data_IF_673136430809
#
_entry.id   IF_673136430809
#
_cell.length_a   1.000
_cell.length_b   1.000
_cell.length_c   1.000
_cell.angle_alpha   90.00
_cell.angle_beta   90.00
_cell.angle_gamma   90.00
#
_symmetry.space_group_name_H-M   'P 1'
#
loop_
_entity.id
_entity.type
_entity.pdbx_description
1 polymer ?
#
# COMPACT_ATOMS: atom_id res chain seq x y z
N UNK A 1 -4.08 2.75 -41.13
CA UNK A 1 -5.01 2.89 -41.84
C UNK A 1 -5.94 2.06 -41.99
N UNK A 2 -7.26 2.26 -41.76
CA UNK A 2 -8.59 1.10 -42.15
C UNK A 2 -9.30 1.70 -43.17
N UNK A 3 -9.52 0.24 -44.09
CA UNK A 3 -10.27 0.60 -44.98
C UNK A 3 -12.13 0.28 -44.63
N UNK A 4 -12.57 0.99 -44.65
CA UNK A 4 -14.15 1.26 -44.20
C UNK A 4 -14.96 1.24 -45.25
N UNK A 5 -15.98 0.61 -44.84
CA UNK A 5 -17.54 1.32 -46.28
C UNK A 5 -18.35 2.34 -45.82
N UNK A 6 -18.65 3.71 -46.09
CA UNK A 6 -19.43 4.50 -45.71
C UNK A 6 -20.94 4.25 -45.59
N UNK A 7 -21.49 4.11 -45.08
CA UNK A 7 -23.00 3.66 -44.59
C UNK A 7 -24.42 4.24 -45.51
N UNK A 8 -23.87 5.46 -46.44
CA UNK A 8 -24.16 5.79 -47.29
C UNK A 8 -24.48 5.50 -48.40
N UNK A 9 -23.50 5.15 -49.29
CA UNK A 9 -23.32 4.40 -50.51
C UNK A 9 -22.30 3.51 -50.47
N UNK A 10 -22.06 2.94 -49.37
CA UNK A 10 -21.08 1.59 -49.55
C UNK A 10 -20.17 1.93 -50.49
N UNK A 11 -19.45 2.94 -50.39
CA UNK A 11 -17.89 3.04 -50.97
C UNK A 11 -16.97 2.96 -50.20
N UNK A 12 -15.75 2.56 -50.17
CA UNK A 12 -14.67 2.19 -49.41
C UNK A 12 -13.88 3.57 -49.51
N UNK A 13 -13.92 4.01 -48.23
CA UNK A 13 -12.75 4.95 -47.37
C UNK A 13 -11.80 4.45 -46.67
N UNK A 14 -10.78 5.38 -46.81
CA UNK A 14 -9.50 4.95 -46.11
C UNK A 14 -8.96 6.07 -44.95
N UNK A 15 -9.47 6.03 -43.44
CA UNK A 15 -9.38 6.39 -42.44
C UNK A 15 -8.29 6.13 -41.42
N UNK A 16 -7.89 7.32 -40.58
CA UNK A 16 -6.63 6.89 -39.68
C UNK A 16 -6.96 5.38 -38.93
N UNK A 17 -6.45 4.94 -38.29
CA UNK A 17 -6.54 3.67 -37.36
C UNK A 17 -6.90 4.40 -35.91
N UNK A 18 -6.47 5.30 -35.80
CA UNK A 18 -7.14 6.28 -34.45
C UNK A 18 -8.29 7.43 -34.37
N UNK A 19 -8.65 7.39 -35.70
CA UNK A 19 -9.98 8.21 -36.33
C UNK A 19 -11.09 8.27 -35.52
N UNK A 20 -11.75 8.88 -35.22
CA UNK A 20 -12.92 9.47 -34.82
C UNK A 20 -13.54 10.23 -34.48
N UNK A 21 -15.05 10.47 -35.34
CA UNK A 21 -15.70 11.88 -34.82
C UNK A 21 -16.47 11.29 -36.33
N UNK A 22 -17.11 12.82 -36.94
CA UNK A 22 -18.14 13.27 -37.62
C UNK A 22 -17.15 13.40 -38.71
N UNK A 23 -17.40 12.45 -39.57
CA UNK A 23 -16.67 12.59 -41.44
C UNK A 23 -17.18 12.96 -42.71
N UNK A 24 -17.39 13.42 -43.90
CA UNK A 24 -17.97 13.40 -44.01
C UNK A 24 -17.13 12.54 -45.83
N UNK A 25 -18.41 12.07 -46.25
CA UNK A 25 -17.96 10.96 -47.70
C UNK A 25 -17.82 11.64 -48.77
N UNK A 26 -16.68 11.52 -49.24
CA UNK A 26 -16.08 12.18 -50.78
C UNK A 26 -16.15 11.62 -52.19
N UNK A 27 -17.36 10.94 -51.82
CA UNK A 27 -18.37 10.14 -52.66
C UNK A 27 -19.48 10.56 -52.85
N UNK A 28 -20.15 10.95 -51.96
CA UNK A 28 -21.55 11.47 -51.74
C UNK A 28 -22.32 12.32 -51.15
N UNK A 29 -21.03 13.16 -50.37
CA UNK A 29 -21.05 14.15 -49.78
C UNK A 29 -22.57 14.55 -48.38
N UNK A 30 -22.38 13.39 -48.05
CA UNK A 30 -22.88 12.80 -46.63
C UNK A 30 -22.37 12.22 -45.36
N UNK A 31 -22.43 13.45 -44.51
CA UNK A 31 -21.73 13.19 -42.98
C UNK A 31 -22.36 11.92 -42.69
N UNK A 32 -21.27 11.25 -42.12
CA UNK A 32 -21.55 9.65 -41.09
C UNK A 32 -20.79 9.85 -39.66
N UNK A 33 -21.19 9.50 -38.68
CA UNK A 33 -20.06 9.79 -37.75
C UNK A 33 -19.33 7.95 -37.64
N UNK A 34 -17.86 7.97 -37.66
CA UNK A 34 -17.05 6.59 -37.50
C UNK A 34 -16.59 7.03 -36.14
N UNK A 35 -16.53 5.85 -35.01
CA UNK A 35 -16.16 5.16 -34.05
C UNK A 35 -15.16 4.06 -34.21
N UNK A 36 -13.70 4.76 -34.14
CA UNK A 36 -12.77 3.65 -34.81
C UNK A 36 -12.94 3.07 -33.44
N UNK A 37 -12.08 1.47 -33.83
CA UNK A 37 -11.70 0.79 -32.82
C UNK A 37 -10.71 1.10 -31.71
N UNK A 38 -10.83 2.52 -30.96
CA UNK A 38 -10.46 2.71 -30.13
C UNK A 38 -11.47 2.11 -28.99
N UNK A 39 -10.36 1.12 -28.38
CA UNK A 39 -11.42 0.38 -26.94
C UNK A 39 -11.99 1.54 -26.26
N UNK A 40 -13.56 1.66 -26.45
CA UNK A 40 -14.74 2.16 -25.86
C UNK A 40 -14.25 3.15 -24.65
N UNK A 41 -13.16 3.83 -24.64
CA UNK A 41 -13.72 4.86 -23.20
C UNK A 41 -15.13 5.53 -23.39
N UNK A 42 -15.71 4.68 -23.14
CA UNK A 42 -17.31 4.81 -22.57
C UNK A 42 -17.48 6.23 -21.71
N UNK A 43 -17.22 7.25 -22.32
CA UNK A 43 -17.62 8.87 -21.28
C UNK A 43 -18.90 8.36 -20.42
N UNK A 44 -18.74 7.44 -19.58
CA UNK A 44 -19.60 7.07 -18.48
C UNK A 44 -19.99 8.87 -17.77
N UNK A 45 -20.83 9.65 -17.86
CA UNK A 45 -21.42 10.04 -16.93
C UNK A 45 -21.50 9.48 -15.58
N UNK A 46 -20.47 9.79 -14.64
CA UNK A 46 -19.96 10.03 -13.10
C UNK A 46 -21.20 10.30 -12.80
N UNK A 47 -22.68 9.02 -13.29
CA UNK A 47 -23.38 8.40 -11.77
C UNK A 47 -22.74 7.80 -10.56
N UNK A 48 -22.23 8.36 -9.65
CA UNK A 48 -21.33 8.03 -8.98
C UNK A 48 -22.08 6.61 -8.36
N UNK A 49 -21.65 5.45 -8.55
CA UNK A 49 -22.24 3.96 -8.32
C UNK A 49 -22.18 3.94 -6.92
N UNK A 50 -23.03 3.69 -5.82
CA UNK A 50 -22.65 3.52 -4.47
C UNK A 50 -21.42 2.82 -4.30
N UNK A 51 -20.61 3.33 -3.58
CA UNK A 51 -18.90 2.41 -3.31
C UNK A 51 -19.10 1.09 -2.65
N UNK A 52 -18.78 -0.09 -3.37
CA UNK A 52 -19.33 -1.23 -3.28
C UNK A 52 -18.49 -1.20 -1.46
N UNK A 53 -19.11 -2.28 -0.31
CA UNK A 53 -19.03 -2.19 0.87
C UNK A 53 -16.90 -2.76 1.23
N UNK A 54 -16.69 -3.47 0.02
CA UNK A 54 -15.46 -4.01 0.08
C UNK A 54 -14.40 -3.11 -0.44
N UNK A 55 -14.65 -2.21 -1.28
CA UNK A 55 -14.10 -1.21 -1.69
C UNK A 55 -13.79 0.11 -0.92
N UNK A 56 -14.62 0.94 0.02
CA UNK A 56 -15.28 1.36 0.78
C UNK A 56 -13.86 0.83 2.04
N UNK A 57 -14.15 -0.35 2.38
CA UNK A 57 -13.03 -0.93 4.10
C UNK A 57 -11.93 -1.47 3.28
N UNK A 58 -11.24 -1.40 2.23
CA UNK A 58 -9.99 -1.64 1.06
C UNK A 58 -9.91 -0.20 1.33
N UNK A 59 -10.61 0.78 0.91
CA UNK A 59 -9.93 2.32 1.07
C UNK A 59 -9.75 2.50 2.39
N UNK A 60 -10.72 2.42 3.54
CA UNK A 60 -10.36 2.83 4.92
C UNK A 60 -9.06 1.88 5.77
N UNK A 61 -8.91 1.23 4.90
CA UNK A 61 -7.64 0.00 5.77
C UNK A 61 -6.51 0.18 5.05
N UNK A 62 -6.31 0.82 3.55
CA UNK A 62 -4.64 1.22 3.37
C UNK A 62 -4.28 2.50 3.63
N UNK A 63 -5.19 3.56 4.53
CA UNK A 63 -4.98 4.90 4.84
C UNK A 63 -4.53 4.50 6.30
N UNK A 64 -5.39 3.74 6.98
CA UNK A 64 -5.13 3.18 8.43
C UNK A 64 -4.24 2.46 8.69
N UNK A 65 -3.39 1.79 8.10
CA UNK A 65 -2.19 0.76 8.02
C UNK A 65 -1.00 1.95 7.40
N UNK A 66 -1.26 3.00 6.93
CA UNK A 66 -0.21 3.54 6.44
C UNK A 66 0.07 4.43 7.82
N UNK A 67 -1.00 5.06 8.36
CA UNK A 67 -0.83 6.01 9.29
C UNK A 67 -0.48 5.03 10.51
N UNK A 68 -0.56 3.88 10.63
CA UNK A 68 -0.24 2.94 11.66
C UNK A 68 1.17 2.58 11.59
N UNK A 69 1.78 2.38 10.61
CA UNK A 69 2.90 2.39 10.30
C UNK A 69 3.64 3.42 10.74
N UNK A 70 3.89 4.45 10.38
CA UNK A 70 4.05 5.74 10.74
C UNK A 70 4.16 6.01 12.41
N UNK A 71 3.50 5.55 12.45
CA UNK A 71 2.69 5.59 14.36
C UNK A 71 3.57 4.49 15.03
N UNK A 72 3.93 3.45 14.65
CA UNK A 72 4.65 2.69 14.99
C UNK A 72 6.14 2.46 14.97
N UNK A 73 6.69 3.71 14.41
CA UNK A 73 7.95 4.15 14.33
C UNK A 73 8.41 3.94 15.82
N UNK A 74 7.31 5.36 16.68
CA UNK A 74 8.04 5.68 17.82
C UNK A 74 7.11 4.74 19.08
N UNK A 75 5.74 3.78 18.58
CA UNK A 75 5.22 3.46 19.61
C UNK A 75 5.88 2.29 20.40
N UNK A 76 5.42 1.66 21.06
CA UNK A 76 5.95 0.59 22.00
C UNK A 76 5.19 -0.57 21.51
N UNK A 77 6.33 -1.60 21.15
CA UNK A 77 5.83 -2.92 19.96
C UNK A 77 5.82 -4.34 21.57
N UNK A 78 6.87 -4.01 22.43
CA UNK A 78 6.95 -5.17 23.41
C UNK A 78 6.43 -4.10 24.73
N UNK A 79 6.05 -4.63 25.56
CA UNK A 79 5.70 -3.85 27.13
C UNK A 79 5.90 -5.46 27.75
N UNK A 80 6.93 -5.08 29.05
CA UNK A 80 7.25 -5.64 29.67
C UNK A 80 7.08 -4.72 30.98
N UNK A 81 6.26 -5.30 32.06
CA UNK A 81 5.57 -4.86 33.00
C UNK A 81 4.68 -3.68 33.30
N UNK A 82 4.71 -2.85 33.62
CA UNK A 82 4.00 -1.78 33.44
C UNK A 82 4.68 0.03 33.32
N UNK A 83 6.26 -0.88 33.28
CA UNK A 83 7.36 0.34 33.39
C UNK A 83 8.61 0.51 31.90
N UNK A 84 8.53 -0.95 31.48
CA UNK A 84 9.17 -0.61 29.79
C UNK A 84 8.42 -0.92 28.93
N UNK A 85 8.71 -0.68 28.08
CA UNK A 85 7.82 -0.62 26.15
C UNK A 85 9.51 -0.71 25.37
N UNK A 86 9.11 -1.22 24.40
CA UNK A 86 10.51 -1.44 23.33
C UNK A 86 10.11 -1.23 21.84
N UNK A 87 10.60 -0.29 21.47
CA UNK A 87 10.66 0.51 20.28
C UNK A 87 11.37 0.25 19.42
N UNK A 88 11.26 0.48 17.62
CA UNK A 88 11.53 0.52 16.54
C UNK A 88 13.62 1.05 16.78
N UNK A 89 13.11 1.72 17.81
CA UNK A 89 14.48 3.06 18.26
C UNK A 89 15.33 2.55 19.55
N UNK A 90 14.73 1.37 20.25
CA UNK A 90 15.33 1.43 21.33
C UNK A 90 14.64 0.67 22.46
N UNK A 91 14.28 1.25 23.77
CA UNK A 91 13.38 1.24 24.53
C UNK A 91 13.63 2.16 25.42
N UNK A 92 12.28 2.37 25.78
CA UNK A 92 11.66 3.58 26.63
C UNK A 92 10.77 3.19 28.45
N UNK A 93 11.92 3.80 29.19
CA UNK A 93 11.35 2.78 30.88
C UNK A 93 10.83 4.58 31.59
N UNK A 94 9.64 4.09 31.81
CA UNK A 94 8.38 4.99 32.48
C UNK A 94 8.51 4.86 34.26
N UNK A 95 8.85 5.94 35.11
CA UNK A 95 9.68 5.38 36.59
C UNK A 95 8.74 6.85 36.89
N UNK A 96 7.34 7.09 37.67
CA UNK A 96 6.81 8.02 38.35
C UNK A 96 6.34 9.49 37.14
N UNK A 97 5.92 8.81 36.47
CA UNK A 97 5.92 9.83 34.99
C UNK A 97 7.13 10.31 34.40
N UNK A 98 8.27 10.02 35.08
CA UNK A 98 9.41 10.70 34.02
C UNK A 98 9.71 9.27 33.18
N UNK A 99 9.62 10.07 31.78
CA UNK A 99 10.40 8.76 30.94
C UNK A 99 11.78 9.05 30.78
N UNK A 100 12.49 7.74 30.39
CA UNK A 100 14.08 7.71 29.71
C UNK A 100 13.54 6.82 28.48
N UNK A 101 14.74 7.35 27.83
CA UNK A 101 14.34 6.59 26.21
C UNK A 101 16.16 6.53 25.93
N UNK A 102 16.42 4.88 25.70
CA UNK A 102 18.00 4.37 25.48
C UNK A 102 17.88 4.08 24.36
N UNK A 103 18.84 4.32 23.16
CA UNK A 103 19.07 3.62 21.87
C UNK A 103 19.46 2.35 21.88
N UNK A 104 19.09 1.84 20.80
CA UNK A 104 20.20 -0.07 20.42
C UNK A 104 21.27 0.13 20.67
N UNK A 105 22.49 1.19 20.44
CA UNK A 105 23.39 1.33 20.61
C UNK A 105 24.08 1.68 21.64
N UNK A 106 23.46 2.50 22.60
CA UNK A 106 23.66 2.72 24.08
C UNK A 106 23.16 1.67 24.91
N UNK A 107 22.09 0.60 24.59
CA UNK A 107 21.92 -0.31 25.41
C UNK A 107 22.84 -1.63 25.51
N UNK A 108 23.85 -1.80 24.48
CA UNK A 108 24.28 -3.01 24.28
C UNK A 108 25.75 -2.73 23.60
N UNK A 109 26.14 -1.44 23.74
CA UNK A 109 27.51 -1.25 23.09
C UNK A 109 28.84 -1.94 23.69
N UNK A 110 29.04 -2.42 24.95
CA UNK A 110 29.88 -3.54 25.33
C UNK A 110 29.38 -4.46 26.25
N UNK A 111 29.66 -5.25 25.24
CA UNK A 111 29.07 -7.11 25.85
C UNK A 111 28.06 -7.59 25.47
N UNK A 112 27.04 -7.07 24.59
CA UNK A 112 25.95 -7.81 23.83
C UNK A 112 25.80 -7.52 22.79
N UNK A 113 26.61 -7.91 21.87
CA UNK A 113 26.26 -7.84 20.47
C UNK A 113 25.44 -8.37 19.70
N UNK A 114 25.08 -9.40 20.28
CA UNK A 114 23.73 -10.29 19.85
C UNK A 114 22.50 -9.78 20.13
N UNK A 115 22.42 -9.02 20.84
CA UNK A 115 20.96 -8.22 21.43
C UNK A 115 20.99 -6.69 20.72
N UNK A 116 22.31 -6.46 20.47
CA UNK A 116 22.34 -4.96 19.12
C UNK A 116 22.21 -5.32 17.87
N UNK A 117 22.19 -6.38 17.39
CA UNK A 117 21.92 -7.03 16.21
C UNK A 117 20.43 -7.04 16.26
N UNK A 118 19.80 -7.64 17.02
CA UNK A 118 18.27 -7.68 17.03
C UNK A 118 17.46 -6.75 17.39
N UNK A 119 17.77 -5.64 17.74
CA UNK A 119 17.43 -4.83 17.99
C UNK A 119 17.65 -3.73 16.74
N UNK A 120 18.90 -3.23 15.71
CA UNK A 120 19.01 -2.86 14.61
C UNK A 120 18.40 -4.05 13.28
N UNK A 121 17.88 -5.28 13.17
CA UNK A 121 17.51 -5.72 12.19
C UNK A 121 15.69 -5.51 12.52
N UNK A 122 15.26 -5.62 13.81
CA UNK A 122 14.08 -4.78 14.18
C UNK A 122 14.00 -3.32 13.37
N UNK A 123 14.85 -2.71 13.80
CA UNK A 123 14.63 -1.43 13.42
C UNK A 123 14.36 -1.54 11.61
N UNK A 124 15.83 -1.84 11.12
CA UNK A 124 15.23 -2.33 9.73
C UNK A 124 13.72 -2.63 8.82
N UNK A 125 13.65 -3.79 9.97
CA UNK A 125 12.60 -4.31 9.29
C UNK A 125 11.24 -3.54 9.62
N UNK A 126 10.88 -2.48 10.46
CA UNK A 126 10.26 -1.48 10.31
C UNK A 126 10.16 -0.25 9.52
N UNK A 127 11.67 -0.12 9.13
CA UNK A 127 11.73 0.65 8.33
C UNK A 127 11.59 0.54 6.82
N UNK A 128 11.71 -1.21 6.49
CA UNK A 128 11.12 -1.51 5.41
C UNK A 128 9.50 -2.10 5.04
N UNK A 129 8.91 -1.95 6.63
CA UNK A 129 7.35 -2.09 6.22
C UNK A 129 7.01 -0.54 5.93
N UNK A 130 7.59 0.57 7.05
CA UNK A 130 7.11 2.00 6.50
C UNK A 130 7.37 2.13 4.95
N UNK A 131 8.41 2.22 4.59
CA UNK A 131 9.05 2.39 2.96
C UNK A 131 7.79 1.32 2.28
N UNK A 132 7.66 -0.23 2.52
CA UNK A 132 6.99 -0.66 1.60
C UNK A 132 5.27 0.03 1.67
N UNK A 133 4.68 0.50 2.93
CA UNK A 133 3.75 1.04 3.33
C UNK A 133 3.62 2.36 2.01
N UNK A 134 4.39 3.29 2.49
CA UNK A 134 4.44 4.34 1.66
C UNK A 134 4.25 4.03 0.12
N UNK A 135 5.56 3.12 -0.87
CA UNK A 135 4.96 2.82 -1.73
C UNK A 135 3.98 2.10 -2.16
N UNK A 136 3.57 1.54 -1.58
CA UNK A 136 1.75 0.71 -1.99
C UNK A 136 0.81 1.90 -1.79
N UNK A 137 0.49 2.54 -1.10
CA UNK A 137 -0.32 3.46 -0.57
C UNK A 137 0.10 4.71 -2.32
N UNK A 138 1.04 5.05 -2.52
CA UNK A 138 1.01 6.17 -3.85
C UNK A 138 0.56 4.65 -5.02
N UNK A 139 1.04 3.65 -5.14
CA UNK A 139 0.55 3.33 -6.02
C UNK A 139 -0.88 3.36 -6.09
N UNK A 140 -1.97 2.97 -5.25
CA UNK A 140 -3.18 2.97 -4.90
C UNK A 140 -3.85 4.84 -5.64
N UNK A 141 -2.90 5.57 -4.75
CA UNK A 141 -3.75 6.64 -5.72
C UNK A 141 -2.95 6.55 -6.91
N UNK A 142 -1.85 6.37 -7.78
CA UNK A 142 -1.97 6.43 -9.17
C UNK A 142 -2.42 5.72 -9.68
N UNK A 143 -3.56 4.60 -8.98
CA UNK A 143 -4.03 3.91 -10.23
C UNK A 143 -5.83 4.57 -9.78
N UNK A 144 -5.98 4.95 -8.55
CA UNK A 144 -7.42 5.87 -8.59
C UNK A 144 -7.02 7.34 -9.23
N UNK A 145 -6.33 7.64 -9.70
CA UNK A 145 -6.13 8.59 -10.29
C UNK A 145 -6.04 8.84 -11.79
N UNK A 146 -5.51 7.90 -11.86
CA UNK A 146 -5.80 7.40 -13.76
C UNK A 146 -6.72 7.04 -14.03
N UNK A 147 -7.87 6.11 -13.02
CA UNK A 147 -8.94 5.58 -13.42
C UNK A 147 -10.27 6.94 -13.49
N UNK A 148 -9.68 8.06 -12.53
CA UNK A 148 -10.74 9.20 -12.34
C UNK A 148 -10.03 10.29 -13.87
N UNK A 149 -9.49 10.04 -14.31
CA UNK A 149 -9.01 10.70 -15.63
C UNK A 149 -8.21 12.49 -15.38
N UNK A 150 -7.62 11.75 -14.00
CA UNK A 150 -6.91 13.36 -13.28
C UNK A 150 -5.65 13.22 -13.18
N UNK A 151 -5.05 11.73 -13.70
CA UNK A 151 -3.48 12.00 -13.74
C UNK A 151 -3.08 10.87 -15.01
N UNK A 152 -2.77 11.50 -15.90
CA UNK A 152 -2.00 10.91 -17.34
C UNK A 152 -0.64 10.60 -17.00
N UNK A 153 -0.32 8.85 -16.74
CA UNK A 153 0.72 8.28 -16.31
C UNK A 153 1.10 7.88 -18.16
N UNK A 154 2.95 7.54 -17.89
CA UNK A 154 2.57 6.32 -18.65
C UNK A 154 2.23 5.06 -18.41
N UNK A 155 1.90 4.24 -19.40
CA UNK A 155 1.29 2.91 -19.61
C UNK A 155 2.24 2.00 -18.99
N UNK A 156 3.67 2.50 -18.93
CA UNK A 156 4.80 1.31 -17.98
C UNK A 156 4.51 1.51 -16.42
N UNK A 157 4.35 2.82 -16.28
CA UNK A 157 3.89 3.58 -14.53
C UNK A 157 2.67 2.85 -14.07
N UNK A 158 1.82 2.56 -14.94
CA UNK A 158 0.30 2.24 -14.74
C UNK A 158 0.68 0.90 -14.28
N UNK A 159 1.04 -0.19 -15.51
CA UNK A 159 1.27 -1.36 -15.13
C UNK A 159 2.15 -1.52 -14.27
N UNK A 160 3.25 -0.81 -13.69
CA UNK A 160 3.97 -1.37 -12.46
C UNK A 160 3.20 -1.24 -11.04
N UNK A 161 2.28 0.38 -11.21
CA UNK A 161 1.34 0.02 -9.97
C UNK A 161 0.04 -0.66 -9.26
N UNK A 162 -0.25 -1.10 -11.01
CA UNK A 162 -1.38 -2.08 -10.76
C UNK A 162 -0.68 -3.77 -10.11
N UNK A 163 0.52 -3.75 -10.62
CA UNK A 163 1.55 -5.04 -10.52
C UNK A 163 1.54 -5.24 -9.44
N UNK A 164 2.71 -4.42 -9.09
CA UNK A 164 3.43 -4.38 -7.93
C UNK A 164 2.60 -3.96 -6.25
N UNK A 165 1.23 -3.38 -6.81
CA UNK A 165 0.60 -2.72 -5.50
C UNK A 165 0.74 -4.25 -4.36
N UNK A 166 -0.04 -5.42 -4.63
CA UNK A 166 0.24 -6.44 -3.73
C UNK A 166 1.01 -6.72 -3.27
N UNK A 167 2.55 -6.73 -3.87
CA UNK A 167 3.60 -7.10 -3.26
C UNK A 167 4.20 -6.23 -2.35
N UNK A 168 3.87 -4.64 -2.19
CA UNK A 168 4.13 -3.48 -1.34
C UNK A 168 3.30 -3.93 -0.20
N UNK A 169 1.97 -4.31 -0.13
CA UNK A 169 1.41 -4.77 1.13
C UNK A 169 1.60 -5.74 1.69
N UNK A 170 1.93 -6.85 0.89
CA UNK A 170 2.51 -7.67 1.54
C UNK A 170 4.28 -8.06 2.17
N UNK A 171 5.07 -7.04 1.97
CA UNK A 171 6.10 -6.75 2.38
C UNK A 171 6.04 -6.37 3.38
N UNK A 172 4.81 -5.45 3.32
CA UNK A 172 4.68 -4.04 4.76
C UNK A 172 4.09 -5.47 5.82
N UNK A 173 3.08 -6.42 5.69
CA UNK A 173 2.73 -7.32 6.27
C UNK A 173 3.89 -7.91 7.19
N UNK A 174 4.55 -8.55 6.23
CA UNK A 174 5.27 -10.01 6.64
C UNK A 174 6.76 -9.04 6.77
N UNK A 175 7.25 -8.09 7.10
CA UNK A 175 7.82 -7.12 7.33
C UNK A 175 7.86 -6.69 8.86
N UNK A 176 6.40 -6.67 8.89
CA UNK A 176 5.87 -6.04 10.51
C UNK A 176 5.57 -7.21 11.50
N UNK A 177 5.45 -8.54 10.67
CA UNK A 177 5.19 -9.89 11.78
C UNK A 177 6.68 -10.29 12.18
N UNK A 178 7.73 -10.28 11.37
CA UNK A 178 8.49 -10.50 11.15
C UNK A 178 9.70 -9.57 12.28
N UNK A 179 9.68 -8.36 12.69
CA UNK A 179 9.66 -7.55 13.57
C UNK A 179 9.66 -7.63 14.65
N UNK A 180 7.75 -7.64 14.93
CA UNK A 180 7.46 -8.18 15.77
C UNK A 180 7.94 -9.40 16.99
N UNK A 181 7.86 -10.91 16.09
CA UNK A 181 8.65 -11.81 16.29
C UNK A 181 10.01 -11.75 16.57
N UNK A 182 10.80 -11.15 16.14
CA UNK A 182 12.28 -10.73 16.28
C UNK A 182 12.42 -9.83 17.85
N UNK A 183 11.43 -8.36 17.90
CA UNK A 183 11.65 -7.94 19.18
C UNK A 183 10.85 -9.09 20.10
N UNK A 184 10.23 -9.60 19.71
CA UNK A 184 9.74 -10.45 21.16
C UNK A 184 10.48 -11.86 21.69
N UNK A 185 11.10 -11.82 20.43
CA UNK A 185 12.29 -13.47 20.87
C UNK A 185 13.82 -12.59 21.76
N UNK A 186 14.27 -11.32 20.94
CA UNK A 186 15.37 -10.44 21.43
C UNK A 186 14.93 -10.20 23.20
N UNK A 187 13.38 -9.88 23.43
CA UNK A 187 13.41 -9.38 24.77
C UNK A 187 13.34 -10.00 25.37
N UNK A 188 12.87 -11.45 25.01
CA UNK A 188 12.88 -13.26 25.98
C UNK A 188 13.97 -13.33 26.26
N UNK A 189 15.08 -12.89 25.37
CA UNK A 189 16.61 -13.69 25.79
C UNK A 189 16.90 -12.43 26.79
N UNK A 190 17.23 -11.47 26.50
CA UNK A 190 17.01 -9.83 27.15
C UNK A 190 17.00 -9.98 28.46
N UNK A 191 15.25 -10.29 28.78
CA UNK A 191 15.12 -10.04 30.70
C UNK A 191 15.02 -11.14 31.14
N UNK A 192 14.67 -12.74 30.89
CA UNK A 192 15.01 -13.68 31.08
C UNK A 192 13.41 -13.85 31.66
N UNK A 193 13.20 -14.39 32.98
CA UNK A 193 11.74 -14.23 33.34
C UNK A 193 11.55 -13.89 34.69
N UNK A 194 12.65 -12.58 35.20
CA UNK A 194 12.83 -11.82 36.41
C UNK A 194 12.61 -10.86 36.37
N UNK A 195 12.58 -10.16 35.16
CA UNK A 195 12.27 -8.33 34.99
C UNK A 195 10.35 -8.66 34.26
N UNK A 196 9.71 -9.42 34.71
CA UNK A 196 8.22 -9.41 33.60
C UNK A 196 8.45 -9.92 32.45
N UNK A 197 7.26 -10.22 32.21
CA UNK A 197 7.25 -11.56 31.13
C UNK A 197 6.56 -10.52 29.68
N UNK A 198 7.81 -10.53 28.71
CA UNK A 198 7.65 -9.61 27.52
C UNK A 198 6.23 -10.05 26.92
N UNK A 199 5.03 -8.96 26.81
CA UNK A 199 3.90 -9.17 26.15
C UNK A 199 3.76 -8.01 24.90
N UNK A 200 2.68 -8.50 23.49
CA UNK A 200 2.71 -7.72 22.76
C UNK A 200 1.76 -6.26 23.07
N UNK A 201 1.90 -5.40 22.37
CA UNK A 201 0.35 -3.94 22.68
C UNK A 201 0.03 -3.83 22.42
N UNK A 202 -1.18 -3.72 22.74
CA UNK A 202 -2.21 -3.41 22.29
C UNK A 202 -2.47 -2.82 20.62
N UNK A 203 -1.13 -1.77 20.22
CA UNK A 203 -0.57 -1.08 19.73
C UNK A 203 -0.18 -2.30 18.24
N UNK A 204 0.65 -3.01 18.80
CA UNK A 204 1.46 -3.95 17.27
C UNK A 204 0.49 -4.57 17.18
N UNK A 205 -0.62 -5.53 17.96
CA UNK A 205 -1.48 -6.43 17.91
C UNK A 205 -2.56 -5.53 16.50
N UNK A 206 -3.26 -4.23 16.67
CA UNK A 206 -3.55 -3.44 16.36
C UNK A 206 -3.09 -3.03 14.83
N UNK A 207 -1.93 -3.10 14.41
CA UNK A 207 -0.91 -3.03 13.56
C UNK A 207 -1.28 -4.39 12.59
N UNK A 208 -1.08 -5.27 13.13
CA UNK A 208 -1.01 -6.09 12.79
C UNK A 208 -2.21 -6.75 11.82
N UNK A 209 -3.44 -6.69 12.47
CA UNK A 209 -4.62 -7.16 12.53
C UNK A 209 -4.71 -6.18 11.00
N UNK A 210 -4.24 -5.00 11.55
CA UNK A 210 -5.10 -3.86 10.14
C UNK A 210 -4.12 -3.81 9.35
N UNK A 211 -2.84 -4.62 8.89
CA UNK A 211 -2.18 -4.77 8.00
C UNK A 211 -2.66 -6.32 6.93
N UNK A 212 -3.02 -7.25 7.80
CA UNK A 212 -3.54 -8.24 7.96
C UNK A 212 -5.21 -8.34 6.70
N UNK A 213 -5.62 -7.52 7.39
CA UNK A 213 -6.67 -6.72 7.04
C UNK A 213 -7.15 -6.04 5.53
N UNK A 214 -5.95 -4.92 5.06
CA UNK A 214 -5.57 -4.21 4.62
C UNK A 214 -5.32 -5.46 3.25
N UNK A 215 -4.32 -6.52 3.39
CA UNK A 215 -3.70 -6.89 2.71
C UNK A 215 -5.06 -8.25 1.97
N UNK A 216 -6.02 -8.59 2.37
CA UNK A 216 -6.77 -9.37 2.68
C UNK A 216 -8.07 -8.89 1.74
N UNK A 217 -8.17 -7.50 1.63
CA UNK A 217 -9.41 -6.79 1.26
C UNK A 217 -8.76 -6.12 -0.40
N UNK A 218 -7.47 -6.14 -0.38
CA UNK A 218 -7.04 -5.61 -1.31
C UNK A 218 -6.67 -6.97 -2.76
N UNK A 219 -6.55 -8.00 -1.66
CA UNK A 219 -6.32 -9.22 -2.69
C UNK A 219 -8.21 -9.35 -2.95
N UNK A 220 -9.30 -9.54 -2.45
CA UNK A 220 -10.71 -9.28 -2.85
C UNK A 220 -11.00 -8.50 -4.22
N UNK A 221 -10.11 -6.75 -3.91
CA UNK A 221 -10.68 -6.16 -4.94
C UNK A 221 -9.69 -6.47 -6.46
N UNK A 222 -9.03 -7.11 -6.02
CA UNK A 222 -8.35 -7.47 -7.65
C UNK A 222 -8.90 -8.50 -7.96
N UNK A 223 -9.62 -9.60 -7.09
CA UNK A 223 -10.23 -10.51 -7.83
C UNK A 223 -12.20 -10.39 -8.44
N UNK A 224 -12.22 -9.14 -8.34
CA UNK A 224 -13.40 -8.12 -8.57
C UNK A 224 -13.26 -7.46 -9.59
N UNK A 225 -12.10 -7.21 -10.06
CA UNK A 225 -11.38 -6.41 -11.72
C UNK A 225 -11.01 -7.07 -12.43
#
# INVERSE_FOLDING_TARGET
MAEILCPNCDAEIELDDDASGLFECPFCDQEFEWKGESVETDAQSYNATPIDGIKAMSHGMHGLGGLMAIIGLFSGWIVIGDFAKITPFGATIEFFGISASMGWFSMFGEGEALLAIFGIIFMILVLIAVCSQIIHIVYRITVHMVDSGNLEVSAKMEFRAYKYRWHTSLIALCSSIAAYLLAQIGSLISIGTDGGFPRPSVFVILLLITMGTQFYFMNKELLSE
#
